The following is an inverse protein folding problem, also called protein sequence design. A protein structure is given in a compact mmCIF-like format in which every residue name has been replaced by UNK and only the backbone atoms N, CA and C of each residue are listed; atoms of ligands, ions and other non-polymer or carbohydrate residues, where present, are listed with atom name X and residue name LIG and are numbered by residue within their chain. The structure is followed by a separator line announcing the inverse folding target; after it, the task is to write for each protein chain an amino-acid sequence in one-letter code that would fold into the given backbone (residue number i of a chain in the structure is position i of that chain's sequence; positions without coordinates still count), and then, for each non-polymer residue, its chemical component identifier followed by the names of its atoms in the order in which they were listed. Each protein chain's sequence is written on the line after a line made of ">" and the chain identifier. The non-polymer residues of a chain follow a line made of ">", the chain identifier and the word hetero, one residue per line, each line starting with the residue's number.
data_IF_499547827578
#
_entry.id   IF_499547827578
#
_cell.length_a   1.000
_cell.length_b   1.000
_cell.length_c   1.000
_cell.angle_alpha   90.00
_cell.angle_beta   90.00
_cell.angle_gamma   90.00
#
_symmetry.space_group_name_H-M   'P 1'
#
loop_
_entity.id
_entity.type
_entity.pdbx_description
1 polymer ?
#
# COMPACT_ATOMS: atom_id res chain seq x y z
N UNK A 1 -20.71 4.51 -12.24
CA UNK A 1 -19.55 4.77 -11.84
C UNK A 1 -19.67 5.00 -10.35
N UNK A 2 -19.90 3.92 -10.20
CA UNK A 2 -20.16 3.84 -8.42
C UNK A 2 -19.73 2.35 -7.53
N UNK A 3 -19.34 2.00 -6.68
CA UNK A 3 -19.20 0.82 -6.24
C UNK A 3 -17.51 -0.06 -6.28
N UNK A 4 -16.81 0.39 -6.94
CA UNK A 4 -15.26 -0.19 -6.95
C UNK A 4 -14.61 -0.08 -5.43
N UNK A 5 -14.95 0.58 -4.30
CA UNK A 5 -14.65 1.03 -3.42
C UNK A 5 -15.18 0.37 -2.29
N UNK A 6 -14.75 -0.87 -2.42
CA UNK A 6 -14.84 -2.19 -1.46
C UNK A 6 -13.85 -3.18 -1.70
N UNK A 7 -12.86 -3.33 0.01
CA UNK A 7 -13.82 -3.63 0.92
C UNK A 7 -12.22 -2.82 2.12
N UNK A 8 -12.18 -2.25 3.29
CA UNK A 8 -11.54 -2.32 4.21
C UNK A 8 -11.41 -4.00 4.51
N UNK A 9 -10.37 -5.21 3.82
CA UNK A 9 -10.17 -5.44 4.64
C UNK A 9 -9.29 -4.90 5.41
N UNK A 10 -8.96 -6.17 6.31
CA UNK A 10 -7.92 -5.45 7.80
C UNK A 10 -6.50 -5.31 7.26
N UNK A 11 -6.16 -3.71 7.07
CA UNK A 11 -5.15 -3.12 6.64
C UNK A 11 -4.05 -2.78 7.80
N UNK A 12 -3.32 -4.14 7.75
CA UNK A 12 -2.04 -4.03 8.24
C UNK A 12 -1.60 -3.91 6.97
N UNK A 13 -0.44 -2.99 6.84
CA UNK A 13 0.37 -2.55 6.08
C UNK A 13 1.88 -3.57 5.78
N UNK A 14 1.55 -4.22 4.59
CA UNK A 14 3.01 -5.32 4.88
C UNK A 14 4.23 -4.33 4.87
N UNK A 15 5.08 -4.69 4.98
CA UNK A 15 6.75 -3.73 4.92
C UNK A 15 7.32 -4.31 3.26
N UNK A 16 7.08 -3.89 2.68
CA UNK A 16 7.71 -3.81 1.11
C UNK A 16 9.07 -2.61 0.82
N UNK A 17 9.70 -4.23 0.58
CA UNK A 17 11.47 -3.75 -0.13
C UNK A 17 12.04 -3.91 -1.50
N UNK A 18 12.73 -4.13 -1.91
CA UNK A 18 13.24 -4.69 -3.33
C UNK A 18 13.24 -6.21 -3.58
N UNK A 19 13.53 -6.99 -2.41
CA UNK A 19 13.24 -8.40 -2.66
C UNK A 19 11.79 -9.04 -2.59
N UNK A 20 10.86 -8.32 -2.15
CA UNK A 20 9.48 -8.55 -2.06
C UNK A 20 8.69 -7.91 -3.31
N UNK A 21 8.73 -6.31 -3.63
CA UNK A 21 8.52 -5.82 -4.58
C UNK A 21 7.41 -6.56 -5.47
N UNK A 22 8.31 -7.30 -6.60
CA UNK A 22 7.62 -7.98 -7.49
C UNK A 22 6.41 -8.75 -7.17
N UNK A 23 6.44 -9.65 -5.92
CA UNK A 23 5.66 -10.58 -5.68
C UNK A 23 4.27 -10.17 -5.19
N UNK A 24 4.89 -9.21 -3.90
CA UNK A 24 3.19 -8.36 -3.47
C UNK A 24 2.89 -6.96 -4.14
N UNK A 25 3.57 -6.75 -4.89
CA UNK A 25 3.21 -5.37 -5.58
C UNK A 25 2.77 -5.75 -6.90
N UNK A 26 3.75 -6.01 -8.05
CA UNK A 26 3.35 -6.06 -9.13
C UNK A 26 2.41 -7.43 -9.71
N UNK A 27 2.82 -8.32 -9.41
CA UNK A 27 2.18 -9.73 -9.34
C UNK A 27 0.68 -9.58 -8.28
N UNK A 28 0.53 -9.22 -7.00
CA UNK A 28 -0.71 -8.82 -6.23
C UNK A 28 -1.62 -7.48 -6.76
N UNK A 29 -0.99 -6.91 -7.38
CA UNK A 29 -2.04 -5.69 -8.33
C UNK A 29 -2.88 -6.14 -9.31
N UNK A 30 -2.18 -7.79 -9.87
CA UNK A 30 -3.07 -8.51 -10.64
C UNK A 30 -4.87 -8.90 -10.24
N UNK A 31 -4.38 -9.50 -9.09
CA UNK A 31 -5.63 -10.14 -8.06
C UNK A 31 -6.64 -9.05 -7.91
N UNK A 32 -5.58 -7.65 -7.37
CA UNK A 32 -6.50 -6.97 -6.49
C UNK A 32 -6.14 -5.35 -6.53
N UNK A 33 -6.65 -4.37 -5.99
CA UNK A 33 -6.05 -3.00 -6.09
C UNK A 33 -5.30 -2.71 -5.34
N UNK A 34 -3.83 -2.71 -5.16
CA UNK A 34 -3.02 -2.27 -4.68
C UNK A 34 -2.88 -1.02 -4.60
N UNK A 35 -2.63 -0.03 -3.17
CA UNK A 35 -2.14 1.16 -2.67
C UNK A 35 -0.41 0.92 -1.88
N UNK A 36 0.50 1.91 -2.82
CA UNK A 36 1.70 1.73 -2.04
C UNK A 36 2.15 2.75 -1.86
N UNK A 37 2.22 3.16 -0.27
CA UNK A 37 2.62 4.70 0.43
C UNK A 37 4.26 4.44 0.74
N UNK A 38 5.25 5.36 -0.53
CA UNK A 38 6.89 5.57 -0.08
C UNK A 38 6.79 6.51 0.99
N UNK A 39 7.22 5.99 2.32
CA UNK A 39 8.08 6.42 3.57
C UNK A 39 9.47 6.57 3.34
N UNK A 40 9.77 7.74 4.33
CA UNK A 40 11.33 7.54 4.74
C UNK A 40 10.86 7.88 6.43
N UNK A 41 11.61 7.37 7.52
CA UNK A 41 12.01 7.57 8.74
C UNK A 41 12.11 8.76 9.04
N UNK A 42 12.81 9.70 7.97
CA UNK A 42 12.96 11.02 8.61
C UNK A 42 12.14 12.30 7.72
N UNK A 43 11.04 11.85 6.67
CA UNK A 43 10.42 12.41 6.20
C UNK A 43 9.09 13.01 6.84
N UNK A 44 9.40 14.67 7.53
CA UNK A 44 8.13 14.97 8.34
C UNK A 44 7.12 15.04 7.81
N UNK A 45 6.58 15.28 6.31
CA UNK A 45 5.53 15.44 5.71
C UNK A 45 5.13 13.95 5.19
N UNK A 46 5.77 13.01 4.86
CA UNK A 46 5.53 11.52 4.82
C UNK A 46 4.58 10.78 6.00
N UNK A 47 4.56 11.20 7.04
CA UNK A 47 4.54 11.28 8.29
C UNK A 47 2.64 11.37 8.65
N UNK A 48 2.53 12.94 8.40
CA UNK A 48 0.94 13.30 8.03
C UNK A 48 0.48 12.80 7.02
N UNK A 49 0.95 11.86 5.90
CA UNK A 49 0.15 11.46 4.81
C UNK A 49 -0.09 9.51 5.53
N UNK A 50 0.36 9.44 6.27
CA UNK A 50 0.39 8.10 7.17
C UNK A 50 -1.02 7.33 7.26
N UNK A 51 -1.18 6.89 7.62
CA UNK A 51 -2.92 5.89 8.25
C UNK A 51 -2.79 6.56 9.75
N UNK A 52 -3.84 6.99 9.90
CA UNK A 52 -4.34 7.70 10.97
C UNK A 52 -4.90 6.75 12.43
#
# INVERSE_FOLDING_TARGET
>A
MEQLIAAAADTTPSDVNMDNFMAEVIDGSAKMPIVVQFLAPWCGPCKQLGPL
#
